data_IF_740719793109
#
_entry.id   IF_740719793109
#
_cell.length_a   1.000
_cell.length_b   1.000
_cell.length_c   1.000
_cell.angle_alpha   90.00
_cell.angle_beta   90.00
_cell.angle_gamma   90.00
#
_symmetry.space_group_name_H-M   'P 1'
#
loop_
_entity.id
_entity.type
_entity.pdbx_description
1 polymer ?
#
# COMPACT_ATOMS: atom_id res chain seq x y z
N UNK A 1 10.95 -3.22 -9.16
CA UNK A 1 10.72 -3.60 -7.87
C UNK A 1 11.28 -4.69 -7.72
N UNK A 2 11.70 -5.30 -6.41
CA UNK A 2 12.26 -6.25 -6.06
C UNK A 2 10.85 -7.04 -4.93
N UNK A 3 10.75 -8.93 -5.31
CA UNK A 3 10.68 -8.88 -4.23
C UNK A 3 10.96 -8.91 -2.66
N UNK A 4 10.32 -8.74 -1.01
CA UNK A 4 10.69 -8.64 -0.31
C UNK A 4 11.19 -7.29 0.71
N UNK A 5 10.43 -6.31 -0.52
CA UNK A 5 11.26 -4.98 -0.21
C UNK A 5 9.91 -4.43 -0.29
N UNK A 6 9.83 -3.24 0.99
CA UNK A 6 8.83 -2.27 0.85
C UNK A 6 8.79 -0.72 0.14
N UNK A 7 8.43 -0.88 -0.62
CA UNK A 7 8.52 0.64 -1.62
C UNK A 7 7.84 2.04 -1.00
N UNK A 8 8.04 2.90 -0.41
CA UNK A 8 7.04 4.02 -0.45
C UNK A 8 7.26 4.89 -1.67
N UNK A 9 6.31 5.04 -2.37
CA UNK A 9 5.79 6.10 -2.98
C UNK A 9 5.49 7.37 -2.71
N UNK A 10 6.19 8.34 -2.64
CA UNK A 10 6.13 9.66 -1.97
C UNK A 10 6.56 10.68 -3.26
N UNK A 11 5.75 12.13 -2.85
CA UNK A 11 5.58 13.28 -4.20
C UNK A 11 4.57 14.00 -3.73
N UNK A 12 4.58 14.89 -4.04
CA UNK A 12 3.91 16.21 -3.58
C UNK A 12 2.00 15.83 -4.19
N UNK A 13 0.62 16.27 -4.18
CA UNK A 13 -0.50 16.13 -4.46
C UNK A 13 -0.32 16.30 -5.69
N UNK A 14 -1.32 15.86 -6.57
CA UNK A 14 -0.89 15.46 -7.82
C UNK A 14 0.45 14.94 -8.95
N UNK A 15 1.28 14.83 -8.07
CA UNK A 15 2.71 14.08 -8.63
C UNK A 15 1.68 12.67 -9.39
N UNK A 16 0.73 12.20 -9.51
CA UNK A 16 0.61 10.84 -10.06
C UNK A 16 0.52 9.52 -9.43
N UNK A 17 0.66 9.63 -8.20
CA UNK A 17 0.41 8.63 -7.10
C UNK A 17 -0.36 7.52 -7.38
N UNK A 18 -1.63 7.98 -7.11
CA UNK A 18 -2.75 7.58 -7.11
C UNK A 18 -3.41 6.99 -8.73
N UNK A 19 -2.52 7.85 -9.82
CA UNK A 19 -2.82 7.55 -11.16
C UNK A 19 -2.25 6.16 -11.12
N UNK A 20 -0.64 5.89 -10.95
CA UNK A 20 0.14 5.13 -11.06
C UNK A 20 -0.19 3.92 -9.95
N UNK A 21 -1.10 4.02 -9.32
CA UNK A 21 -1.65 2.67 -8.90
C UNK A 21 -3.14 2.07 -9.05
N UNK A 22 -3.60 3.20 -10.15
CA UNK A 22 -4.53 2.98 -10.48
C UNK A 22 -4.52 2.24 -11.87
N UNK A 23 -3.25 2.21 -12.61
CA UNK A 23 -2.62 1.43 -13.75
C UNK A 23 -2.36 0.28 -13.36
N UNK A 24 -1.64 0.15 -11.93
CA UNK A 24 -1.74 -1.35 -11.40
C UNK A 24 -2.77 -2.14 -11.08
N UNK A 25 -4.00 -1.92 -10.67
CA UNK A 25 -4.99 -2.02 -10.28
C UNK A 25 -6.23 -2.28 -11.57
N UNK A 26 -5.47 -1.82 -12.37
CA UNK A 26 -5.90 -1.97 -13.72
C UNK A 26 -7.50 -0.74 -14.09
N UNK A 27 -7.82 -0.09 -13.29
CA UNK A 27 -9.01 0.85 -13.02
C UNK A 27 -8.59 2.15 -14.14
N UNK A 28 -7.08 1.94 -14.55
CA UNK A 28 -6.98 2.94 -15.96
C UNK A 28 -6.02 2.30 -16.44
N UNK A 29 -6.07 2.29 -17.71
CA UNK A 29 -5.38 2.46 -19.05
C UNK A 29 -4.17 2.80 -19.25
N UNK A 30 -3.21 2.73 -19.00
CA UNK A 30 -1.83 3.71 -19.44
C UNK A 30 -1.77 3.62 -21.39
N UNK A 31 -1.72 4.87 -21.69
CA UNK A 31 -1.96 5.00 -23.21
C UNK A 31 -0.12 5.21 -23.54
N UNK A 32 0.55 4.72 -23.01
CA UNK A 32 1.85 3.69 -23.32
C UNK A 32 2.59 3.18 -22.31
N UNK A 33 3.83 2.69 -22.77
CA UNK A 33 4.35 1.47 -21.51
C UNK A 33 3.82 0.32 -21.16
N UNK A 34 4.70 -0.65 -20.15
CA UNK A 34 4.18 -1.98 -19.99
C UNK A 34 4.21 -2.19 -18.34
N UNK A 35 3.20 -2.60 -18.12
CA UNK A 35 3.02 -2.75 -16.47
C UNK A 35 3.50 -4.53 -16.18
N UNK A 36 4.48 -5.01 -15.51
CA UNK A 36 4.35 -6.55 -15.47
C UNK A 36 4.51 -6.86 -14.14
N UNK A 37 3.88 -7.97 -13.66
CA UNK A 37 4.08 -8.71 -12.56
C UNK A 37 4.51 -10.34 -12.93
N UNK A 38 6.36 -10.60 -12.35
CA UNK A 38 7.24 -11.80 -12.69
C UNK A 38 6.80 -11.96 -14.11
N UNK A 39 6.95 -10.47 -15.15
CA UNK A 39 7.26 -11.22 -16.62
C UNK A 39 6.36 -10.62 -17.12
N UNK A 40 5.19 -11.57 -16.45
CA UNK A 40 3.95 -11.27 -17.70
C UNK A 40 2.87 -10.03 -17.44
N UNK A 41 2.04 -9.53 -18.47
CA UNK A 41 1.82 -8.39 -18.33
C UNK A 41 0.80 -8.34 -17.45
N UNK A 42 0.20 -7.20 -16.54
CA UNK A 42 -0.88 -6.57 -15.81
C UNK A 42 -1.80 -6.54 -16.65
N UNK A 43 -1.99 -5.72 -17.92
CA UNK A 43 -2.87 -5.13 -18.88
C UNK A 43 -3.54 -6.37 -19.39
N UNK A 44 -5.09 -6.27 -19.33
CA UNK A 44 -5.80 -7.34 -19.72
C UNK A 44 -6.07 -8.56 -19.34
N UNK A 45 -4.91 -8.79 -17.83
CA UNK A 45 -4.58 -9.68 -16.60
C UNK A 45 -5.65 -10.00 -15.73
N UNK A 46 -6.89 -10.20 -15.21
CA UNK A 46 -7.19 -10.48 -14.33
C UNK A 46 -6.97 -11.30 -13.23
N UNK A 47 -6.77 -12.37 -13.68
CA UNK A 47 -5.88 -13.66 -12.78
C UNK A 47 -4.68 -13.06 -11.85
N UNK A 48 -3.55 -12.10 -12.58
CA UNK A 48 -2.69 -11.63 -12.40
C UNK A 48 -3.13 -10.82 -11.46
N UNK A 49 -3.92 -9.95 -11.51
CA UNK A 49 -3.89 -9.10 -10.88
C UNK A 49 -4.93 -9.22 -9.34
N UNK A 50 -5.20 -10.69 -9.51
CA UNK A 50 -6.07 -11.26 -8.34
C UNK A 50 -5.03 -11.84 -7.23
N UNK A 51 -4.14 -11.34 -7.71
CA UNK A 51 -2.67 -11.72 -6.52
C UNK A 51 -2.22 -10.42 -5.62
N UNK A 52 -2.81 -8.97 -6.32
CA UNK A 52 -2.69 -7.75 -5.30
C UNK A 52 -3.74 -7.53 -4.79
N UNK A 53 -3.45 -7.65 -3.12
CA UNK A 53 -4.18 -7.00 -2.13
C UNK A 53 -3.92 -5.67 -2.19
N UNK A 54 -5.37 -4.71 -2.12
CA UNK A 54 -5.36 -3.51 -2.13
C UNK A 54 -5.87 -2.68 -1.06
N UNK A 55 -5.41 -1.64 -0.50
CA UNK A 55 -6.14 -1.19 0.75
C UNK A 55 -6.15 0.51 0.48
N UNK A 56 -7.19 1.01 0.15
CA UNK A 56 -7.74 2.18 -0.36
C UNK A 56 -7.31 3.09 0.88
N UNK A 57 -6.92 4.63 0.42
CA UNK A 57 -7.04 5.80 1.71
C UNK A 57 -8.35 5.87 2.31
N UNK A 58 -9.41 5.34 0.93
CA UNK A 58 -10.75 6.07 2.04
C UNK A 58 -11.55 5.04 1.34
N UNK A 59 -11.62 3.62 2.57
CA UNK A 59 -12.36 2.44 2.21
C UNK A 59 -14.06 2.61 1.63
N UNK A 60 -14.03 2.38 0.29
CA UNK A 60 -16.11 2.83 -0.08
C UNK A 60 -16.94 1.34 -0.12
N UNK A 61 -17.51 1.23 0.85
CA UNK A 61 -18.24 -0.24 0.75
C UNK A 61 -20.17 0.68 0.39
N UNK A 62 -20.55 -0.69 0.24
CA UNK A 62 -22.19 -0.63 0.50
C UNK A 62 -22.55 0.15 1.97
N UNK A 63 -23.27 0.70 2.05
CA UNK A 63 -23.81 1.39 3.29
C UNK A 63 -24.57 0.82 4.38
N UNK A 64 -25.35 -0.02 3.55
CA UNK A 64 -26.37 -0.60 4.19
C UNK A 64 -25.97 -2.12 4.36
N UNK A 65 -24.76 -2.69 3.76
CA UNK A 65 -23.44 -3.99 4.30
C UNK A 65 -22.94 -4.37 5.55
N UNK A 66 -23.80 -5.09 6.19
CA UNK A 66 -22.80 -5.61 7.02
C UNK A 66 -21.38 -5.91 6.95
N UNK A 67 -20.37 -5.36 8.33
CA UNK A 67 -19.07 -6.21 8.29
C UNK A 67 -19.28 -7.96 7.66
N UNK A 68 -19.83 -8.21 8.28
CA UNK A 68 -20.08 -9.76 8.32
C UNK A 68 -20.34 -10.11 6.98
N UNK A 69 -21.34 -9.47 6.22
CA UNK A 69 -21.68 -9.92 4.83
C UNK A 69 -20.37 -9.25 3.55
N UNK A 70 -19.85 -8.33 4.14
CA UNK A 70 -18.96 -7.70 3.43
C UNK A 70 -17.57 -9.27 2.86
N UNK A 71 -17.38 -9.23 4.26
CA UNK A 71 -15.89 -10.65 4.18
C UNK A 71 -16.69 -12.36 3.51
N UNK A 72 -18.11 -12.01 3.48
CA UNK A 72 -19.16 -13.42 3.03
C UNK A 72 -18.88 -13.28 1.54
N UNK A 73 -19.38 -12.00 1.01
CA UNK A 73 -19.71 -11.48 -0.56
C UNK A 73 -18.00 -11.71 -1.14
N UNK A 74 -17.06 -11.07 -0.58
CA UNK A 74 -15.57 -10.87 -0.87
C UNK A 74 -15.19 -13.04 -1.27
N UNK A 75 -15.29 -13.77 0.22
CA UNK A 75 -15.02 -15.24 0.03
C UNK A 75 -15.82 -15.80 -1.03
N UNK A 76 -17.15 -15.29 -1.75
CA UNK A 76 -17.68 -16.38 -2.72
C UNK A 76 -17.43 -15.72 -4.11
N UNK A 77 -17.25 -14.53 -3.94
CA UNK A 77 -16.33 -13.84 -5.46
C UNK A 77 -15.30 -15.16 -5.41
N UNK A 78 -14.19 -14.70 -4.59
CA UNK A 78 -12.91 -15.51 -4.81
C UNK A 78 -12.73 -17.29 -4.28
N UNK A 79 -14.38 -18.19 -4.68
CA UNK A 79 -14.39 -19.14 -4.37
C UNK A 79 -13.86 -20.32 -5.37
N UNK A 80 -12.91 -20.93 -5.92
CA UNK A 80 -12.03 -22.04 -6.06
C UNK A 80 -11.32 -20.99 -7.20
N UNK A 81 -10.90 -19.71 -6.79
CA UNK A 81 -9.88 -18.89 -7.35
C UNK A 81 -8.48 -18.97 -5.95
N UNK A 82 -8.99 -19.09 -4.81
CA UNK A 82 -7.40 -18.89 -3.84
C UNK A 82 -7.96 -19.99 -2.73
N UNK A 83 -7.16 -20.28 -2.50
CA UNK A 83 -7.19 -21.47 -1.51
C UNK A 83 -7.09 -20.98 0.20
N UNK A 84 -5.84 -19.68 -0.13
CA UNK A 84 -5.37 -19.53 1.03
C UNK A 84 -5.60 -18.28 1.22
N UNK A 85 -5.94 -18.05 2.98
CA UNK A 85 -6.68 -16.77 3.41
C UNK A 85 -5.71 -16.65 5.20
N UNK A 86 -6.24 -15.30 4.96
CA UNK A 86 -4.75 -14.55 5.81
C UNK A 86 -6.20 -13.79 6.73
N UNK A 87 -6.44 -14.03 8.25
CA UNK A 87 -7.37 -13.60 8.87
C UNK A 87 -6.65 -13.16 10.09
N UNK A 88 -4.92 -13.13 9.94
CA UNK A 88 -4.47 -12.54 11.33
C UNK A 88 -5.00 -11.04 11.87
N UNK A 89 -5.35 -9.98 10.80
CA UNK A 89 -5.75 -8.75 10.94
C UNK A 89 -7.13 -8.72 10.98
N UNK A 90 -7.93 -9.67 10.93
CA UNK A 90 -9.67 -9.52 11.16
C UNK A 90 -9.52 -9.95 12.91
N UNK A 91 -8.68 -10.77 13.38
CA UNK A 91 -8.91 -11.64 14.65
C UNK A 91 -7.80 -10.13 15.56
N UNK A 92 -6.88 -9.68 15.15
CA UNK A 92 -5.91 -8.59 15.81
C UNK A 92 -6.80 -7.60 16.07
N UNK A 93 -7.47 -6.72 15.10
CA UNK A 93 -8.75 -5.70 15.13
C UNK A 93 -9.85 -6.32 15.16
N UNK A 94 -10.25 -7.49 15.64
CA UNK A 94 -11.44 -7.62 16.26
C UNK A 94 -13.01 -7.94 15.53
N UNK A 95 -12.25 -7.82 14.31
CA UNK A 95 -13.67 -7.14 12.98
C UNK A 95 -14.50 -8.47 13.54
N UNK A 96 -14.39 -9.40 14.46
CA UNK A 96 -15.67 -10.13 14.80
C UNK A 96 -16.77 -9.80 15.10
N UNK A 97 -16.30 -9.46 16.09
CA UNK A 97 -16.99 -8.43 17.14
C UNK A 97 -17.56 -7.56 16.52
N UNK A 98 -17.50 -7.27 15.63
CA UNK A 98 -18.51 -5.78 14.94
C UNK A 98 -19.26 -6.63 13.44
N UNK A 99 -18.85 -7.76 13.18
CA UNK A 99 -19.45 -8.43 12.16
C UNK A 99 -20.97 -7.79 11.75
N UNK A 100 -21.56 -7.60 12.49
CA UNK A 100 -23.62 -7.07 12.69
C UNK A 100 -23.75 -6.20 12.58
N UNK A 101 -22.54 -5.13 12.52
CA UNK A 101 -22.57 -4.00 12.30
C UNK A 101 -22.67 -2.94 11.27
N UNK A 102 -23.46 -2.59 10.74
CA UNK A 102 -23.69 -1.76 8.89
C UNK A 102 -22.44 -0.59 8.84
N UNK A 103 -22.11 -0.80 7.15
CA UNK A 103 -20.78 -0.01 7.19
C UNK A 103 -21.03 1.40 7.75
N UNK A 104 -22.15 2.19 7.20
CA UNK A 104 -22.41 3.46 7.36
C UNK A 104 -21.92 3.85 8.89
N UNK A 105 -22.32 2.91 9.89
CA UNK A 105 -21.91 3.26 11.17
C UNK A 105 -20.91 3.15 11.92
N UNK A 106 -19.94 2.77 10.87
CA UNK A 106 -18.46 2.61 11.43
C UNK A 106 -17.62 4.18 11.66
N UNK A 107 -17.20 3.98 12.35
CA UNK A 107 -16.17 5.19 12.45
C UNK A 107 -14.66 5.18 11.54
N UNK A 108 -14.49 6.45 10.68
CA UNK A 108 -13.20 6.23 9.69
C UNK A 108 -12.21 5.02 10.33
N UNK A 109 -11.30 5.30 11.32
CA UNK A 109 -10.60 4.47 11.96
C UNK A 109 -11.38 3.29 11.73
N UNK A 110 -12.23 2.47 12.28
CA UNK A 110 -12.66 1.20 11.91
C UNK A 110 -12.95 0.75 10.92
N UNK A 111 -13.59 1.58 9.45
CA UNK A 111 -13.63 1.23 8.07
C UNK A 111 -12.44 0.89 7.84
N UNK A 112 -10.78 2.12 7.95
CA UNK A 112 -9.84 1.58 7.65
C UNK A 112 -8.90 0.43 8.06
N UNK A 113 -9.44 -0.26 9.06
CA UNK A 113 -9.30 -1.53 9.99
C UNK A 113 -9.84 -2.67 9.08
N UNK A 114 -11.32 -2.50 8.32
CA UNK A 114 -11.97 -3.44 7.61
C UNK A 114 -11.17 -3.44 6.37
N UNK A 115 -10.88 -2.37 5.84
CA UNK A 115 -10.06 -1.55 4.35
C UNK A 115 -8.60 -2.78 4.62
N UNK A 116 -8.24 -2.88 5.85
CA UNK A 116 -6.65 -3.33 6.12
C UNK A 116 -6.99 -4.74 5.72
N UNK A 117 -7.82 -5.21 6.51
CA UNK A 117 -7.83 -7.05 6.59
C UNK A 117 -8.60 -7.09 5.87
N UNK A 118 -9.51 -6.58 4.78
CA UNK A 118 -9.80 -7.26 3.26
C UNK A 118 -8.36 -6.85 2.24
N UNK A 119 -7.41 -6.22 2.16
CA UNK A 119 -6.19 -5.73 1.77
C UNK A 119 -5.43 -7.11 1.80
N UNK A 120 -5.35 -7.75 2.68
CA UNK A 120 -4.57 -8.86 3.31
C UNK A 120 -4.86 -10.74 3.34
N UNK A 121 -6.83 -10.31 3.25
CA UNK A 121 -7.75 -11.38 3.46
C UNK A 121 -7.00 -12.88 2.55
N UNK A 122 -6.57 -12.54 1.16
CA UNK A 122 -6.43 -13.74 0.51
C UNK A 122 -5.06 -14.00 0.08
N UNK A 123 -4.02 -13.83 0.90
CA UNK A 123 -2.42 -13.76 0.91
C UNK A 123 -1.80 -13.23 -0.22
N UNK A 124 -2.26 -11.84 -0.99
CA UNK A 124 -1.71 -11.97 -1.93
C UNK A 124 -0.11 -11.66 -2.72
N UNK A 125 0.43 -12.04 -3.06
CA UNK A 125 1.75 -11.88 -3.44
C UNK A 125 2.48 -10.15 -3.66
N UNK A 126 1.30 -9.18 -3.67
CA UNK A 126 1.92 -7.87 -4.11
C UNK A 126 0.83 -6.75 -2.87
N UNK A 127 0.92 -6.21 -2.05
CA UNK A 127 0.28 -5.24 -1.52
C UNK A 127 0.50 -3.76 -1.76
N UNK A 128 -0.37 -3.35 -2.35
CA UNK A 128 -0.74 -1.86 -2.55
C UNK A 128 -1.68 -1.12 -1.44
N UNK A 129 -0.75 -0.29 -0.47
CA UNK A 129 -1.36 0.58 0.79
C UNK A 129 -0.97 1.85 0.61
N UNK A 130 -2.59 2.61 -0.09
CA UNK A 130 -2.57 4.12 -0.07
C UNK A 130 -3.12 4.59 1.34
N UNK A 131 -2.01 5.37 1.80
CA UNK A 131 -2.02 6.07 3.44
C UNK A 131 -2.64 5.08 4.28
N UNK A 132 -2.08 3.57 4.73
CA UNK A 132 -2.17 2.46 5.49
C UNK A 132 -2.74 3.35 6.49
N UNK A 133 -1.87 4.18 7.13
CA UNK A 133 -1.98 4.64 8.77
C UNK A 133 -2.57 5.92 8.88
N UNK A 134 -3.33 6.34 8.11
CA UNK A 134 -4.03 7.60 7.93
C UNK A 134 -5.79 6.90 8.86
N UNK A 135 -5.86 7.45 9.98
CA UNK A 135 -6.96 7.50 10.80
C UNK A 135 -7.09 6.41 11.56
N UNK A 136 -6.18 6.06 11.55
CA UNK A 136 -5.86 4.75 12.64
C UNK A 136 -5.29 4.98 13.94
N UNK A 137 -6.01 4.43 15.16
CA UNK A 137 -5.51 4.81 16.50
C UNK A 137 -4.07 4.14 16.54
N UNK A 138 -3.06 4.62 17.77
CA UNK A 138 -1.31 4.09 17.61
C UNK A 138 -1.85 2.88 17.49
N UNK A 139 -2.74 2.03 18.66
CA UNK A 139 -2.21 0.05 18.47
C UNK A 139 -2.92 0.00 17.25
N UNK A 140 -3.77 0.61 16.55
CA UNK A 140 -4.05 -0.09 15.02
C UNK A 140 -2.86 -0.02 14.47
N UNK A 141 -2.38 1.25 14.39
CA UNK A 141 -1.20 1.70 13.62
C UNK A 141 0.25 0.25 13.60
N UNK A 142 0.47 0.18 14.91
CA UNK A 142 1.91 -0.90 15.05
C UNK A 142 1.28 -2.18 15.04
N UNK A 143 -0.12 -2.58 15.55
CA UNK A 143 -0.72 -3.77 14.44
C UNK A 143 -0.11 -3.97 13.22
N UNK A 144 -0.09 -2.99 12.23
CA UNK A 144 -0.42 -2.82 10.73
C UNK A 144 0.93 -2.79 10.37
N UNK A 145 1.61 -1.93 10.85
CA UNK A 145 3.07 -2.20 10.48
C UNK A 145 3.79 -3.43 10.96
N UNK A 146 3.64 -4.52 11.90
CA UNK A 146 3.94 -5.46 12.15
C UNK A 146 3.70 -6.44 11.45
N UNK A 147 2.25 -6.22 10.56
CA UNK A 147 1.89 -7.37 9.84
C UNK A 147 2.52 -7.05 8.45
N UNK A 148 2.83 -5.92 8.01
CA UNK A 148 3.37 -4.95 6.83
C UNK A 148 4.79 -6.10 6.58
N UNK A 149 5.73 -5.37 7.98
CA UNK A 149 7.03 -6.05 7.97
C UNK A 149 7.20 -7.96 7.96
N UNK A 150 5.93 -8.31 8.37
CA UNK A 150 5.80 -9.80 8.50
C UNK A 150 5.94 -10.39 6.67
N UNK A 151 5.03 -9.80 6.14
CA UNK A 151 4.44 -9.82 4.94
C UNK A 151 5.61 -10.14 4.15
N UNK A 152 6.87 -8.80 4.35
CA UNK A 152 7.87 -8.35 3.74
C UNK A 152 8.72 -10.00 3.80
N UNK A 153 8.97 -9.94 5.27
CA UNK A 153 9.59 -11.32 5.59
C UNK A 153 9.66 -12.41 4.97
N UNK A 154 7.81 -12.65 4.51
CA UNK A 154 7.69 -13.89 3.72
C UNK A 154 8.36 -13.75 1.93
N UNK A 155 8.44 -12.64 1.87
CA UNK A 155 9.10 -12.22 0.54
C UNK A 155 8.43 -11.73 -0.53
N UNK A 156 6.89 -10.69 -0.08
CA UNK A 156 6.01 -10.16 -0.64
C UNK A 156 6.54 -8.98 -1.12
N UNK A 157 6.32 -8.27 -1.98
CA UNK A 157 6.16 -7.16 -2.95
C UNK A 157 5.10 -6.29 -1.67
N UNK A 158 5.78 -4.68 -1.92
CA UNK A 158 4.83 -4.04 -0.71
C UNK A 158 5.41 -2.76 -1.52
N UNK A 159 3.80 -2.21 -1.63
CA UNK A 159 3.74 -0.89 -2.34
C UNK A 159 3.16 0.29 -1.92
N UNK A 160 3.71 0.83 -0.94
CA UNK A 160 3.07 2.33 0.50
C UNK A 160 2.65 3.52 -0.44
N UNK A 161 2.07 4.48 -0.08
CA UNK A 161 1.57 5.91 -0.25
C UNK A 161 1.97 6.46 1.28
N UNK A 162 2.55 7.45 1.21
CA UNK A 162 2.22 8.32 3.02
C UNK A 162 2.53 9.89 2.16
N UNK A 163 1.77 10.74 3.25
CA UNK A 163 2.06 11.82 3.05
C UNK A 163 3.33 12.53 4.22
N UNK A 164 3.30 11.63 5.48
CA UNK A 164 4.02 11.35 6.33
C UNK A 164 5.13 9.98 6.55
N UNK A 165 6.43 10.34 6.16
CA UNK A 165 7.11 9.25 5.65
C UNK A 165 7.73 8.83 7.45
N UNK A 166 7.86 9.70 8.09
CA UNK A 166 8.38 9.01 9.51
C UNK A 166 6.91 8.03 10.16
N UNK A 167 5.91 7.95 9.60
CA UNK A 167 5.04 6.55 9.96
C UNK A 167 4.92 5.31 9.34
N UNK A 168 6.45 5.81 8.26
CA UNK A 168 6.28 4.30 7.14
C UNK A 168 8.15 4.24 7.66
N UNK A 169 8.67 5.19 8.39
CA UNK A 169 10.16 4.71 7.98
C UNK A 169 10.44 3.43 8.65
N UNK A 170 10.00 2.68 9.43
CA UNK A 170 10.43 1.64 10.26
C UNK A 170 9.67 0.23 9.25
N UNK A 171 8.94 0.52 8.05
CA UNK A 171 8.51 -0.72 7.28
C UNK A 171 8.77 -0.44 6.26
N UNK A 172 9.21 0.51 5.93
CA UNK A 172 9.89 0.90 4.23
C UNK A 172 11.46 0.65 4.00
N UNK A 173 11.78 0.31 2.87
CA UNK A 173 13.32 -0.67 2.33
C UNK A 173 13.68 0.46 1.67
N UNK A 174 12.80 1.27 0.74
CA UNK A 174 12.80 1.61 -0.83
C UNK A 174 11.95 2.78 -0.48
N UNK A 175 12.78 3.92 -1.27
CA UNK A 175 11.65 5.47 -1.64
C UNK A 175 11.84 5.18 -3.21
N UNK A 176 10.66 5.58 -3.66
CA UNK A 176 10.04 6.02 -5.04
C UNK A 176 9.67 7.59 -4.74
N UNK A 177 10.23 8.58 -5.69
CA UNK A 177 9.94 9.71 -5.14
C UNK A 177 9.58 10.48 -6.66
N UNK A 178 8.26 10.59 -6.69
CA UNK A 178 7.39 11.21 -8.38
C UNK A 178 7.27 12.60 -8.28
N UNK A 179 7.52 13.51 -8.94
CA UNK A 179 6.60 14.65 -9.19
C UNK A 179 6.80 15.31 -10.85
N UNK A 180 5.09 15.34 -10.82
CA UNK A 180 4.72 15.74 -12.21
C UNK A 180 4.83 14.74 -13.12
N UNK A 181 4.66 13.59 -12.98
CA UNK A 181 4.41 11.83 -13.48
C UNK A 181 5.72 11.37 -13.44
N UNK A 182 6.87 11.92 -13.21
CA UNK A 182 8.29 12.08 -14.02
C UNK A 182 8.71 10.97 -12.26
N UNK A 183 9.44 10.00 -12.82
CA UNK A 183 10.38 9.55 -11.31
C UNK A 183 11.38 10.40 -11.55
N UNK A 184 11.92 10.99 -10.67
CA UNK A 184 12.91 11.60 -10.06
C UNK A 184 14.08 10.80 -9.30
N UNK A 185 13.68 9.60 -8.65
CA UNK A 185 14.94 8.49 -7.93
C UNK A 185 14.15 7.44 -7.06
N UNK A 186 14.57 6.29 -7.24
CA UNK A 186 14.07 4.92 -6.49
C UNK A 186 15.54 4.52 -5.87
N UNK A 187 15.61 5.13 -4.36
CA UNK A 187 16.97 4.52 -3.74
C UNK A 187 16.46 3.70 -2.19
N UNK A 188 17.49 2.64 -1.81
CA UNK A 188 17.29 2.28 -0.32
C UNK A 188 17.03 3.17 0.64
N UNK A 189 16.27 3.35 1.57
CA UNK A 189 16.30 4.17 2.62
C UNK A 189 17.40 4.30 3.38
N UNK A 190 18.03 3.33 3.61
CA UNK A 190 19.62 3.44 3.87
C UNK A 190 20.34 4.19 3.48
N UNK A 191 20.14 4.59 2.25
CA UNK A 191 21.44 5.63 1.45
C UNK A 191 20.78 7.10 1.66
N UNK A 192 19.34 7.35 1.67
CA UNK A 192 19.18 8.47 2.11
C UNK A 192 19.40 9.03 3.69
N UNK A 193 19.24 7.41 4.58
CA UNK A 193 19.58 8.05 5.89
C UNK A 193 20.54 8.48 6.51
N UNK A 194 22.10 7.99 5.56
CA UNK A 194 23.39 8.31 5.46
C UNK A 194 23.84 9.59 4.75
N UNK A 195 22.75 10.18 3.65
CA UNK A 195 22.88 11.18 3.08
C UNK A 195 22.57 12.65 4.25
N UNK A 196 21.18 12.00 4.42
CA UNK A 196 20.62 12.81 5.73
C UNK A 196 21.64 13.19 7.18
N UNK A 197 22.33 12.20 7.12
CA UNK A 197 23.16 12.41 8.42
C UNK A 197 22.42 12.39 10.04
N UNK A 198 22.42 13.01 10.97
CA UNK A 198 22.04 13.28 11.56
C UNK A 198 20.08 14.19 11.75
N UNK A 199 19.65 14.26 10.48
CA UNK A 199 18.69 14.73 9.81
C UNK A 199 17.55 13.68 10.05
N UNK A 200 16.44 14.24 10.53
CA UNK A 200 15.40 13.63 10.47
C UNK A 200 15.20 12.68 9.27
N UNK A 201 14.45 11.70 8.76
CA UNK A 201 14.28 11.23 7.32
C UNK A 201 12.89 12.09 6.71
N UNK A 202 11.57 12.51 7.38
CA UNK A 202 11.23 13.32 6.97
C UNK A 202 11.25 14.71 7.03
N UNK A 203 12.89 15.19 7.63
CA UNK A 203 12.96 16.57 7.17
C UNK A 203 14.21 16.88 5.74
N UNK A 204 14.50 15.69 6.03
CA UNK A 204 15.14 15.36 4.49
C UNK A 204 14.45 14.96 3.42
N UNK A 205 13.56 14.66 3.06
CA UNK A 205 12.32 14.22 2.22
C UNK A 205 11.32 15.66 2.25
N UNK A 206 11.34 16.52 3.36
CA UNK A 206 10.79 17.75 2.70
C UNK A 206 11.45 18.55 2.17
N UNK A 207 12.82 19.09 2.29
CA UNK A 207 14.43 19.13 1.77
C UNK A 207 14.38 18.80 0.31
N UNK A 208 13.83 17.68 -0.37
CA UNK A 208 13.94 17.03 -1.39
C UNK A 208 12.88 17.48 -2.16
N UNK A 209 11.78 17.33 -1.75
CA UNK A 209 10.67 17.86 -2.26
C UNK A 209 10.64 19.22 -2.06
N UNK A 210 11.12 20.56 -1.78
CA UNK A 210 11.06 21.65 -1.82
C UNK A 210 12.02 21.89 -3.23
N UNK A 211 13.18 21.35 -2.91
CA UNK A 211 14.55 21.71 -3.95
C UNK A 211 14.73 20.12 -4.47
N UNK A 212 14.18 19.68 -5.35
CA UNK A 212 14.32 18.39 -6.05
C UNK A 212 15.69 18.15 -6.42
N UNK A 213 17.01 19.05 -6.83
CA UNK A 213 18.23 19.28 -7.35
C UNK A 213 18.78 19.18 -6.24
N UNK A 214 18.77 19.37 -5.01
CA UNK A 214 19.47 19.44 -3.47
C UNK A 214 20.11 17.89 -3.05
N UNK A 215 19.84 17.10 -4.22
CA UNK A 215 20.37 15.78 -3.82
C UNK A 215 20.74 15.42 -5.47
N UNK A 216 22.40 14.97 -5.10
CA UNK A 216 22.97 14.28 -6.17
C UNK A 216 21.61 13.25 -6.75
N UNK A 217 21.56 13.69 -7.80
CA UNK A 217 20.39 12.39 -8.86
C UNK A 217 21.21 11.49 -9.77
N UNK A 218 22.17 10.60 -8.62
CA UNK A 218 23.05 9.63 -9.23
C UNK A 218 21.97 8.49 -9.40
N UNK A 219 21.20 8.90 -10.92
CA UNK A 219 20.46 7.68 -11.84
C UNK A 219 20.95 6.64 -11.70
N UNK A 220 21.24 5.23 -11.47
CA UNK A 220 21.58 4.38 -11.92
C UNK A 220 20.29 3.31 -12.24
N UNK A 221 20.44 3.30 -13.75
CA UNK A 221 19.16 3.00 -14.64
C UNK A 221 18.90 1.34 -14.15
N UNK A 222 17.88 1.14 -14.42
CA UNK A 222 17.48 -0.48 -13.89
C UNK A 222 17.93 -0.93 -15.16
#
# INVERSE_FOLDING_TARGET
>A
MAKGCSYSLIGPNGSGKTTFIKCLLGTVIPDSGTLTLDGQSLLNNPALRARIGYMPQIGRYPDNMRVGQLFEMLNEIRTGTVDRRDEDLKDAFGISKIANKSMRTLSGGTRQRVSACIAFLFDPDVLVLDEPTAGLDPVSVEILKEKVMNEREKGKLILLTSHILSDLDEITTDVIFIIEGKLCFSRPIQELRAEGGEEKLGKLIARIMRDPQSVSLSQKPA
#
